data_IF_759160022385
#
_entry.id   IF_759160022385
#
_cell.length_a   1.000
_cell.length_b   1.000
_cell.length_c   1.000
_cell.angle_alpha   90.00
_cell.angle_beta   90.00
_cell.angle_gamma   90.00
#
_symmetry.space_group_name_H-M   'P 1'
#
loop_
_entity.id
_entity.type
_entity.pdbx_description
1 polymer ?
#
# COMPACT_ATOMS: atom_id res chain seq x y z
N UNK A 1 -27.03 0.82 -13.57
CA UNK A 1 -25.98 0.26 -13.25
C UNK A 1 -26.45 1.03 -11.61
N UNK A 2 -25.89 0.34 -10.16
CA UNK A 2 -25.93 0.61 -9.15
C UNK A 2 -24.69 0.86 -8.16
N UNK A 3 -24.55 1.66 -7.71
CA UNK A 3 -22.96 1.62 -6.48
C UNK A 3 -23.59 0.67 -5.13
N UNK A 4 -22.91 -0.35 -5.21
CA UNK A 4 -23.31 -1.11 -3.45
C UNK A 4 -22.43 -0.32 -2.73
N UNK A 5 -21.22 -0.61 -2.72
CA UNK A 5 -20.01 0.14 -1.80
C UNK A 5 -19.42 1.38 -2.35
N UNK A 6 -19.70 2.45 -2.13
CA UNK A 6 -18.72 4.12 -2.76
C UNK A 6 -17.07 3.51 -2.76
N UNK A 7 -16.26 2.89 -1.73
CA UNK A 7 -14.86 2.36 -1.09
C UNK A 7 -15.70 1.52 -0.77
N UNK A 8 -14.66 0.41 -1.42
CA UNK A 8 -14.38 -1.25 -1.03
C UNK A 8 -12.79 -1.19 -0.42
N UNK A 9 -12.04 -0.43 -1.04
CA UNK A 9 -10.49 -0.47 -0.67
C UNK A 9 -9.70 0.64 -0.97
N UNK A 10 -8.63 1.00 -0.05
CA UNK A 10 -7.49 1.70 -0.55
C UNK A 10 -6.50 1.39 -0.80
N UNK A 11 -5.73 1.51 -2.45
CA UNK A 11 -5.21 0.79 -3.59
C UNK A 11 -3.74 2.01 -2.86
N UNK A 12 -2.57 1.29 -2.68
CA UNK A 12 -1.40 2.03 -3.19
C UNK A 12 -0.88 2.44 -4.54
N UNK A 13 -0.24 3.15 -5.03
CA UNK A 13 0.11 3.47 -6.29
C UNK A 13 0.82 2.60 -7.19
N UNK A 14 1.80 1.62 -6.12
CA UNK A 14 2.22 0.61 -6.57
C UNK A 14 1.81 -0.53 -6.87
N UNK A 15 0.47 -0.89 -6.25
CA UNK A 15 -0.20 -2.02 -6.52
C UNK A 15 -1.61 -1.59 -7.65
N UNK A 16 -1.70 -0.12 -7.54
CA UNK A 16 -2.12 0.45 -9.24
C UNK A 16 -1.36 0.26 -10.32
N UNK A 17 -0.24 0.40 -10.70
CA UNK A 17 0.71 0.03 -11.04
C UNK A 17 0.94 -1.57 -11.74
N UNK A 18 1.22 -2.18 -10.78
CA UNK A 18 1.41 -3.27 -11.03
C UNK A 18 0.14 -4.18 -12.07
N UNK A 19 -0.72 -3.22 -11.56
CA UNK A 19 -2.53 -4.20 -12.48
C UNK A 19 -2.82 -3.92 -12.94
N UNK A 20 -2.05 -2.35 -13.52
CA UNK A 20 -2.08 -1.90 -15.12
C UNK A 20 -0.92 -2.60 -15.59
N UNK A 21 0.01 -2.35 -15.11
CA UNK A 21 1.20 -3.60 -16.15
C UNK A 21 0.89 -5.01 -16.47
N UNK A 22 -0.31 -5.65 -15.58
CA UNK A 22 -0.86 -7.21 -15.77
C UNK A 22 -2.08 -6.24 -17.00
N UNK A 23 -2.82 -5.85 -16.96
CA UNK A 23 -3.84 -5.40 -17.96
C UNK A 23 -3.51 -5.00 -19.41
N UNK A 24 -2.21 -4.56 -19.17
CA UNK A 24 -1.85 -4.13 -20.52
C UNK A 24 -1.19 -5.04 -21.01
N UNK A 25 -0.43 -5.74 -20.57
CA UNK A 25 0.37 -7.56 -21.14
C UNK A 25 -0.97 -8.15 -21.26
N UNK A 26 -2.33 -8.42 -20.69
CA UNK A 26 -3.00 -9.68 -21.52
C UNK A 26 -3.65 -8.76 -22.72
N UNK A 27 -3.50 -7.55 -22.55
CA UNK A 27 -3.95 -7.41 -24.33
C UNK A 27 -2.54 -7.32 -25.31
N UNK A 28 -1.82 -6.81 -25.22
CA UNK A 28 -0.49 -7.21 -25.60
C UNK A 28 -0.06 -8.56 -25.86
N UNK A 29 -0.64 -10.14 -25.44
CA UNK A 29 -0.51 -10.91 -25.14
C UNK A 29 0.63 -11.42 -24.92
N UNK A 30 1.64 -10.84 -24.48
CA UNK A 30 2.85 -10.74 -23.45
C UNK A 30 2.83 -11.36 -22.10
N UNK A 31 1.66 -11.65 -21.92
CA UNK A 31 1.25 -12.57 -20.75
C UNK A 31 1.41 -14.05 -20.93
N UNK A 32 0.74 -15.10 -19.88
CA UNK A 32 1.48 -16.28 -20.24
C UNK A 32 0.27 -17.29 -21.32
N UNK A 33 -0.78 -15.94 -21.45
CA UNK A 33 -2.02 -16.80 -22.00
C UNK A 33 -1.52 -16.79 -24.05
N UNK A 34 -0.72 -15.43 -24.31
CA UNK A 34 -0.64 -15.62 -25.77
C UNK A 34 -2.04 -15.07 -26.80
N UNK A 35 -2.70 -14.06 -26.04
CA UNK A 35 -4.52 -14.03 -26.30
C UNK A 35 -3.73 -12.78 -26.79
N UNK A 36 -3.45 -12.11 -28.01
CA UNK A 36 -3.54 -10.59 -28.24
C UNK A 36 -5.00 -10.30 -28.45
N UNK A 37 -4.91 -8.79 -27.60
CA UNK A 37 -6.25 -8.39 -28.34
C UNK A 37 -6.72 -6.90 -28.50
N UNK A 38 -7.22 -6.68 -29.13
CA UNK A 38 -7.17 -4.89 -29.36
C UNK A 38 -7.96 -4.39 -28.35
N UNK A 39 -7.18 -3.33 -27.47
CA UNK A 39 -7.40 -2.53 -26.58
C UNK A 39 -8.65 -1.78 -26.81
N UNK A 40 -9.61 -1.34 -26.36
CA UNK A 40 -10.74 -0.79 -26.54
C UNK A 40 -9.74 1.18 -26.30
N UNK A 41 -10.37 1.81 -27.34
CA UNK A 41 -9.72 3.14 -27.33
C UNK A 41 -10.22 3.86 -26.32
N UNK A 42 -10.83 4.04 -25.04
CA UNK A 42 -10.91 4.57 -23.70
C UNK A 42 -9.99 4.14 -22.38
N UNK A 43 -10.16 2.59 -23.04
CA UNK A 43 -8.89 1.90 -22.29
C UNK A 43 -7.56 1.86 -22.47
N UNK A 44 -6.93 2.03 -23.22
CA UNK A 44 -5.68 2.70 -24.10
C UNK A 44 -5.48 3.98 -23.71
N UNK A 45 -6.20 4.94 -23.78
CA UNK A 45 -5.86 6.09 -23.01
C UNK A 45 -5.59 6.19 -21.48
N UNK A 46 -6.28 5.48 -20.76
CA UNK A 46 -5.95 5.37 -19.42
C UNK A 46 -5.03 4.80 -18.72
N UNK A 47 -4.81 3.55 -19.71
CA UNK A 47 -3.77 2.85 -19.58
C UNK A 47 -2.52 3.46 -19.53
N UNK A 48 -2.05 4.51 -20.70
CA UNK A 48 -1.02 5.19 -21.15
C UNK A 48 -1.01 6.63 -20.36
N UNK A 49 -2.12 7.27 -19.99
CA UNK A 49 -2.00 8.16 -18.90
C UNK A 49 -1.44 7.88 -17.42
N UNK A 50 -2.00 6.59 -17.13
CA UNK A 50 -1.75 6.22 -15.98
C UNK A 50 -0.79 5.47 -16.03
N UNK A 51 0.26 4.78 -16.63
CA UNK A 51 1.67 4.23 -16.54
C UNK A 51 2.41 5.48 -17.00
N UNK A 52 2.37 6.55 -17.56
CA UNK A 52 3.00 7.70 -17.72
C UNK A 52 3.02 8.61 -16.16
N UNK A 53 1.87 8.61 -15.58
CA UNK A 53 1.87 9.52 -14.36
C UNK A 53 2.63 8.35 -13.08
N UNK A 54 2.34 6.88 -12.93
CA UNK A 54 2.66 6.33 -12.19
C UNK A 54 4.46 5.82 -12.41
N UNK A 55 4.78 5.79 -13.68
CA UNK A 55 6.32 5.28 -13.64
C UNK A 55 7.21 6.91 -14.17
N UNK A 56 6.63 8.30 -13.88
CA UNK A 56 7.35 8.82 -13.67
C UNK A 56 8.10 9.43 -12.30
N UNK A 57 9.13 9.49 -12.99
CA UNK A 57 10.46 9.46 -11.39
C UNK A 57 10.19 10.97 -10.73
N UNK A 58 9.78 12.17 -11.57
CA UNK A 58 9.43 13.08 -10.86
C UNK A 58 8.68 12.86 -9.84
N UNK A 59 8.06 12.03 -9.51
CA UNK A 59 7.10 11.47 -8.23
C UNK A 59 7.35 10.34 -7.03
N UNK A 60 9.14 9.78 -8.22
CA UNK A 60 9.28 8.16 -7.27
C UNK A 60 10.75 8.95 -6.88
N UNK A 61 10.96 9.45 -5.89
CA UNK A 61 12.45 9.33 -5.11
C UNK A 61 13.34 8.47 -5.65
N UNK A 62 13.19 7.45 -5.49
CA UNK A 62 13.55 6.19 -5.60
C UNK A 62 13.05 5.31 -7.22
N UNK A 63 13.72 4.45 -7.52
CA UNK A 63 13.67 3.41 -8.67
C UNK A 63 12.45 2.62 -8.15
N UNK A 64 11.89 2.57 -8.97
CA UNK A 64 10.28 1.88 -8.67
C UNK A 64 10.47 0.74 -8.03
N UNK A 65 9.92 -0.09 -7.17
CA UNK A 65 9.84 -1.21 -6.14
C UNK A 65 10.02 -2.00 -7.41
N UNK A 66 9.19 -1.84 -8.56
CA UNK A 66 8.73 -2.92 -9.38
C UNK A 66 10.42 -3.18 -10.34
N UNK A 67 10.97 -1.99 -10.22
CA UNK A 67 12.81 -2.45 -11.09
C UNK A 67 13.00 -2.87 -9.91
N UNK A 68 12.81 -2.89 -8.55
CA UNK A 68 13.97 -3.08 -7.89
C UNK A 68 14.06 -4.50 -7.10
N UNK A 69 12.65 -4.82 -7.15
CA UNK A 69 12.03 -5.93 -6.74
C UNK A 69 10.94 -6.67 -7.37
N UNK A 70 11.88 -7.10 -8.42
CA UNK A 70 10.73 -7.56 -9.94
C UNK A 70 10.51 -8.99 -9.64
N UNK A 71 10.99 -9.35 -8.26
CA UNK A 71 10.66 -11.22 -8.71
C UNK A 71 9.31 -11.27 -7.40
N UNK A 72 9.13 -10.14 -6.57
CA UNK A 72 8.17 -9.95 -5.57
C UNK A 72 7.90 -8.36 -5.06
N UNK A 73 7.17 -8.20 -5.89
CA UNK A 73 6.63 -7.02 -5.66
C UNK A 73 5.49 -6.58 -4.52
N UNK A 74 5.01 -7.63 -3.86
CA UNK A 74 4.17 -7.79 -2.90
C UNK A 74 4.82 -7.79 -1.55
N UNK A 75 5.66 -7.98 -1.32
CA UNK A 75 6.39 -8.46 -0.41
C UNK A 75 6.11 -7.09 0.87
N UNK A 76 5.78 -5.81 0.04
CA UNK A 76 6.28 -4.91 1.36
C UNK A 76 4.80 -4.54 1.52
N UNK A 77 3.89 -5.03 1.31
CA UNK A 77 2.34 -4.73 1.31
C UNK A 77 1.80 -5.79 2.13
N UNK A 78 2.26 -7.06 1.98
CA UNK A 78 1.86 -8.42 2.90
C UNK A 78 2.95 -9.05 3.28
N UNK A 79 2.74 -9.60 4.34
CA UNK A 79 3.44 -10.65 5.38
C UNK A 79 4.36 -10.14 6.05
N UNK A 80 5.40 -11.17 6.61
CA UNK A 80 6.54 -10.46 7.51
C UNK A 80 7.10 -9.26 7.35
N UNK A 81 7.66 -8.79 5.86
CA UNK A 81 8.55 -7.96 5.50
C UNK A 81 7.08 -6.81 4.79
N UNK A 82 6.27 -6.65 5.42
CA UNK A 82 5.67 -5.71 5.21
C UNK A 82 5.85 -4.26 6.02
N UNK A 83 5.76 -3.21 5.43
CA UNK A 83 6.19 -1.76 6.15
C UNK A 83 5.35 -1.83 7.18
N UNK A 84 4.16 -2.04 7.37
CA UNK A 84 2.92 -2.32 8.39
C UNK A 84 3.17 -3.53 9.53
N UNK A 85 3.94 -4.61 9.26
CA UNK A 85 4.33 -5.21 10.07
C UNK A 85 5.74 -4.46 10.80
N UNK A 86 6.52 -4.07 10.01
CA UNK A 86 7.70 -3.37 10.87
C UNK A 86 7.55 -2.51 11.55
N UNK A 87 6.30 -1.47 11.01
CA UNK A 87 6.10 -0.26 12.02
C UNK A 87 4.84 -0.50 12.95
N UNK A 88 3.85 -1.43 12.92
CA UNK A 88 2.72 -1.43 13.76
C UNK A 88 3.00 -1.60 14.93
N UNK A 89 3.82 -2.58 15.58
CA UNK A 89 4.40 -3.44 17.05
C UNK A 89 4.60 -1.95 17.93
N UNK A 90 5.23 -0.69 17.34
CA UNK A 90 6.13 0.32 17.66
C UNK A 90 5.10 1.48 17.91
N UNK A 91 5.17 1.75 16.79
CA UNK A 91 4.05 3.18 16.26
C UNK A 91 2.90 2.87 15.74
N UNK A 92 2.11 4.33 16.19
CA UNK A 92 0.29 3.45 15.76
C UNK A 92 0.02 5.11 14.60
N UNK A 93 0.38 4.21 13.50
CA UNK A 93 -0.07 5.09 12.30
C UNK A 93 -1.45 4.81 11.40
N UNK A 94 -2.11 5.60 11.18
CA UNK A 94 -3.54 5.35 10.31
C UNK A 94 -3.42 5.47 9.26
N UNK A 95 -4.62 4.21 8.39
CA UNK A 95 -4.45 3.99 7.21
C UNK A 95 -4.19 4.58 5.96
N UNK A 96 -4.94 5.84 6.48
CA UNK A 96 -4.06 6.89 5.15
C UNK A 96 -2.69 7.50 5.32
N UNK A 97 -2.36 7.05 6.55
CA UNK A 97 -0.89 7.71 6.98
C UNK A 97 -0.07 6.64 6.06
N UNK A 98 -0.27 5.02 6.26
CA UNK A 98 0.20 4.57 6.06
C UNK A 98 0.36 4.40 4.53
N UNK A 99 -0.62 4.31 3.81
CA UNK A 99 -0.65 4.71 2.29
C UNK A 99 -0.23 5.82 1.41
N UNK A 100 0.50 6.96 2.29
CA UNK A 100 0.87 8.08 1.96
C UNK A 100 2.95 7.61 1.68
N UNK A 101 3.10 6.93 3.18
CA UNK A 101 4.55 6.37 3.20
C UNK A 101 4.45 5.13 2.17
N UNK A 102 3.64 4.29 1.60
CA UNK A 102 4.05 3.62 0.37
C UNK A 102 4.36 4.40 -1.22
N UNK A 103 3.38 5.53 -1.09
CA UNK A 103 3.31 6.19 -2.07
C UNK A 103 4.20 7.22 -2.18
N UNK A 104 4.89 8.03 -1.38
CA UNK A 104 5.62 9.08 -1.19
C UNK A 104 6.88 8.77 -0.92
N UNK A 105 6.99 7.85 0.06
CA UNK A 105 8.38 7.11 0.87
C UNK A 105 9.61 8.14 0.72
N UNK A 106 8.92 9.21 2.31
CA UNK A 106 9.40 9.72 2.74
C UNK A 106 11.34 9.78 3.67
N UNK A 107 12.32 10.29 2.49
CA UNK A 107 13.56 10.36 3.14
C UNK A 107 14.09 11.32 3.85
N UNK A 108 13.41 12.58 4.43
CA UNK A 108 13.52 13.36 5.00
C UNK A 108 12.59 13.79 6.16
N UNK A 109 12.70 14.12 7.39
CA UNK A 109 12.13 14.43 8.60
C UNK A 109 10.79 15.20 8.27
N UNK A 110 11.08 16.57 7.59
CA UNK A 110 10.30 17.29 6.87
C UNK A 110 8.96 16.53 6.28
N UNK A 111 9.22 15.42 5.16
CA UNK A 111 8.07 15.17 4.09
C UNK A 111 7.39 13.78 5.27
N UNK A 112 8.05 13.51 6.45
CA UNK A 112 7.21 12.32 7.25
C UNK A 112 6.31 13.32 8.30
N UNK A 113 6.66 14.56 8.92
CA UNK A 113 5.87 15.10 9.23
C UNK A 113 4.73 16.01 8.63
N UNK A 114 4.93 16.10 7.06
CA UNK A 114 3.61 16.42 6.62
C UNK A 114 2.86 15.16 6.37
N UNK A 115 3.21 13.86 6.26
CA UNK A 115 2.36 12.46 6.27
C UNK A 115 1.81 12.29 7.29
N UNK A 116 2.09 12.71 8.35
CA UNK A 116 1.46 12.27 9.81
C UNK A 116 1.07 13.49 10.41
N UNK A 117 -0.22 13.38 11.10
CA UNK A 117 -1.09 14.40 11.15
C UNK A 117 -0.58 14.71 12.78
N UNK A 118 -0.15 16.35 13.35
CA UNK A 118 0.27 16.23 14.53
C UNK A 118 1.40 15.64 14.45
N UNK A 119 2.42 15.18 14.05
CA UNK A 119 3.60 14.35 14.21
C UNK A 119 4.45 14.64 15.22
N UNK A 120 4.83 15.90 15.79
CA UNK A 120 5.22 16.32 17.17
C UNK A 120 4.63 16.16 18.63
N UNK A 121 3.41 16.42 18.20
CA UNK A 121 2.39 15.57 19.35
C UNK A 121 2.24 14.51 19.66
N UNK A 122 2.46 13.86 18.57
CA UNK A 122 2.38 12.30 18.49
C UNK A 122 3.58 11.50 18.90
N UNK A 123 4.84 11.82 18.61
CA UNK A 123 6.01 11.06 18.31
C UNK A 123 7.18 12.29 18.90
N UNK A 124 8.32 11.58 19.37
CA UNK A 124 9.11 12.30 19.51
C UNK A 124 9.97 12.18 18.30
N UNK A 125 11.09 13.12 18.64
CA UNK A 125 12.22 13.32 17.45
C UNK A 125 12.69 12.03 16.75
N UNK A 126 13.22 11.33 17.97
CA UNK A 126 13.91 10.06 17.88
C UNK A 126 13.41 9.16 17.66
N UNK A 127 11.35 9.08 17.59
CA UNK A 127 10.68 7.88 17.12
C UNK A 127 10.38 8.37 15.71
N UNK A 128 10.51 10.08 15.11
CA UNK A 128 10.26 10.03 13.91
C UNK A 128 11.24 9.45 12.95
N UNK A 129 13.26 9.65 13.49
CA UNK A 129 13.80 9.27 12.82
C UNK A 129 14.14 7.57 12.85
N UNK A 130 13.69 6.69 13.82
CA UNK A 130 13.72 5.57 13.69
C UNK A 130 12.00 5.03 12.44
N UNK A 131 11.06 5.74 12.79
CA UNK A 131 10.31 5.54 11.52
C UNK A 131 10.82 5.56 10.10
N UNK A 132 11.70 6.37 9.84
CA UNK A 132 12.45 6.89 8.60
C UNK A 132 13.39 5.79 8.10
N UNK A 133 14.13 5.49 9.37
CA UNK A 133 15.44 4.27 9.45
C UNK A 133 14.92 2.80 8.82
N UNK A 134 13.15 2.44 9.50
CA UNK A 134 12.19 1.82 9.52
C UNK A 134 11.99 1.48 7.79
N UNK A 135 11.30 2.90 7.58
CA UNK A 135 10.85 2.69 5.97
C UNK A 135 11.75 2.43 5.14
N UNK A 136 13.31 3.36 5.36
CA UNK A 136 14.36 3.24 4.42
C UNK A 136 14.62 1.67 4.20
N UNK A 137 14.89 1.05 5.14
CA UNK A 137 15.17 -0.40 5.51
C UNK A 137 14.34 -1.28 4.47
N UNK A 138 12.97 -1.18 4.87
CA UNK A 138 12.25 -2.35 4.02
C UNK A 138 12.09 -1.62 3.20
N UNK A 139 12.37 -0.66 2.33
CA UNK A 139 12.31 -0.51 1.03
C UNK A 139 13.59 -0.64 0.22
N UNK A 140 14.73 -1.29 1.16
CA UNK A 140 16.15 -0.87 0.74
C UNK A 140 16.45 -2.54 0.76
N UNK A 141 15.59 -3.43 1.43
CA UNK A 141 16.00 -4.85 1.88
C UNK A 141 15.75 -5.42 0.73
N UNK A 142 17.15 -6.35 0.76
CA UNK A 142 17.45 -7.10 -0.56
C UNK A 142 16.43 -8.32 -0.79
N UNK A 143 15.80 -8.45 -2.07
CA UNK A 143 15.12 -9.65 -1.86
C UNK A 143 15.92 -11.20 -1.89
N UNK A 144 16.57 -11.38 -1.82
CA UNK A 144 17.62 -12.46 -1.31
C UNK A 144 17.77 -13.26 0.00
N UNK A 145 17.43 -11.80 0.44
CA UNK A 145 17.39 -12.33 1.95
C UNK A 145 16.15 -12.56 2.49
N UNK A 146 14.98 -12.66 1.63
CA UNK A 146 13.40 -12.81 1.51
C UNK A 146 13.17 -14.25 1.53
N UNK A 147 12.60 -15.47 1.79
CA UNK A 147 12.27 -16.37 1.34
C UNK A 147 10.72 -16.07 0.46
N UNK A 148 10.84 -17.69 -0.74
CA UNK A 148 9.67 -17.50 -1.45
C UNK A 148 8.38 -17.59 -0.57
N UNK A 149 7.14 -16.83 -1.53
CA UNK A 149 5.50 -16.99 -0.63
C UNK A 149 5.74 -16.78 0.69
N UNK A 150 6.50 -16.17 1.37
CA UNK A 150 6.45 -15.47 2.86
C UNK A 150 4.85 -14.63 2.94
N UNK A 151 4.62 -13.88 1.93
CA UNK A 151 3.97 -13.06 1.56
C UNK A 151 2.81 -13.51 2.54
N UNK A 152 2.15 -15.08 1.84
CA UNK A 152 0.91 -15.61 2.20
C UNK A 152 1.06 -16.54 3.18
N UNK A 153 2.71 -15.97 4.41
CA UNK A 153 2.30 -16.69 5.77
C UNK A 153 0.76 -16.54 6.17
N UNK A 154 0.46 -17.27 7.23
CA UNK A 154 -0.67 -16.90 8.01
C UNK A 154 0.33 -15.91 9.30
N UNK A 155 -0.56 -14.69 9.57
CA UNK A 155 0.42 -14.25 10.33
C UNK A 155 -0.63 -13.62 11.50
N UNK A 156 -0.16 -13.98 13.06
CA UNK A 156 -1.20 -13.26 14.00
C UNK A 156 -1.80 -11.62 13.48
N UNK A 157 -2.78 -11.52 13.98
CA UNK A 157 -3.78 -10.44 13.77
C UNK A 157 -3.11 -9.45 14.68
N UNK A 158 -2.41 -8.55 14.09
CA UNK A 158 -1.68 -6.93 15.23
C UNK A 158 -3.14 -6.31 16.08
N UNK A 159 -3.27 -6.60 16.85
CA UNK A 159 -4.32 -5.91 17.45
C UNK A 159 -4.87 -4.29 17.06
N UNK A 160 -5.69 -4.31 16.45
CA UNK A 160 -6.07 -3.04 15.90
C UNK A 160 -6.24 -2.03 16.67
N UNK A 161 -5.07 -1.12 16.29
CA UNK A 161 -4.94 -0.11 17.27
C UNK A 161 -4.69 1.09 16.49
N UNK A 162 -5.02 1.20 15.33
CA UNK A 162 -4.63 2.15 14.25
C UNK A 162 -5.60 3.84 15.01
N UNK A 163 -5.39 4.71 14.68
CA UNK A 163 -5.80 6.15 15.59
C UNK A 163 -7.31 6.34 14.93
N UNK A 164 -7.55 5.43 13.62
CA UNK A 164 -8.28 5.98 12.78
C UNK A 164 -9.81 5.11 12.61
N UNK A 165 -9.95 4.82 13.75
CA UNK A 165 -12.47 4.26 13.77
C UNK A 165 -12.30 3.74 15.18
N UNK A 166 -12.00 4.40 15.62
CA UNK A 166 -13.25 4.01 17.12
C UNK A 166 -14.77 4.00 16.85
N UNK A 167 -14.70 2.66 16.22
CA UNK A 167 -16.38 2.59 16.36
C UNK A 167 -16.92 1.96 17.47
N UNK A 168 -17.41 3.36 18.06
CA UNK A 168 -18.20 3.24 19.33
C UNK A 168 -19.27 1.90 19.12
N UNK A 169 -19.66 0.92 19.27
CA UNK A 169 -20.22 0.32 18.83
C UNK A 169 -21.53 0.43 19.69
N UNK A 170 -22.42 0.89 18.64
CA UNK A 170 -24.18 1.69 19.39
C UNK A 170 -24.05 0.43 19.66
N UNK A 171 -24.66 -0.25 21.18
CA UNK A 171 -25.30 -1.25 21.23
C UNK A 171 -26.48 -0.77 21.01
N UNK A 172 -27.01 -1.86 20.19
CA UNK A 172 -28.69 -1.82 19.51
C UNK A 172 -29.00 -2.72 20.61
N UNK A 173 -29.74 -2.48 21.57
CA UNK A 173 -31.02 -2.72 22.48
C UNK A 173 -31.70 -3.56 21.55
N UNK A 174 -32.00 -5.16 21.24
CA UNK A 174 -32.97 -6.02 20.50
C UNK A 174 -33.97 -5.31 22.09
N UNK A 175 -35.18 -5.22 21.14
CA UNK A 175 -36.01 -5.15 21.98
C UNK A 175 -36.78 -6.06 21.78
N UNK A 176 -37.17 -7.10 22.45
CA UNK A 176 -37.25 -8.49 22.73
C UNK A 176 -39.22 -8.21 22.67
N UNK A 177 -39.32 -8.60 21.19
CA UNK A 177 -40.87 -8.64 21.22
C UNK A 177 -41.61 -10.06 22.37
N UNK A 178 -41.95 -9.78 23.11
CA UNK A 178 -42.91 -10.54 23.99
C UNK A 178 -44.11 -11.31 23.10
N UNK A 179 -43.90 -12.52 23.36
CA UNK A 179 -45.63 -12.95 22.45
C UNK A 179 -46.57 -12.77 23.33
#
# INVERSE_FOLDING_TARGET
MHISKPQSALLTNHEVLLHLLAEDAEYTGTDSTSRERKKPSGLNHMLRDGLTYLQNSAFTTTSSPVEKHPNRPLTLYRGPHSLFRALAPKYRLNKAEYLQLYNLRPSTQVMLELIIEEAGARFKEEDLLDILAIIQQVFEEEEANIPPGVEDMEMPKIANKLLGASKKRRKIKRRVDKA
#
